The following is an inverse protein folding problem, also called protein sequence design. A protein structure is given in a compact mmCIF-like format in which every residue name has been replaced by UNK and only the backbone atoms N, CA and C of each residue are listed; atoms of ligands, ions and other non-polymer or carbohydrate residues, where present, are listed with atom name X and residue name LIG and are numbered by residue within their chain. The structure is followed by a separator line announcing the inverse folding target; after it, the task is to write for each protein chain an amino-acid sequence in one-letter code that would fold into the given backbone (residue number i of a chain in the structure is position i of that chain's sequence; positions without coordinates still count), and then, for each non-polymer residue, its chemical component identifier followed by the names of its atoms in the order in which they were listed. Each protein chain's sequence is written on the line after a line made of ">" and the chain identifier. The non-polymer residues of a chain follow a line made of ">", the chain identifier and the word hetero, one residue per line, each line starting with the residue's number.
data_IF_854623307338
#
_entry.id   IF_854623307338
#
_cell.length_a   1.000
_cell.length_b   1.000
_cell.length_c   1.000
_cell.angle_alpha   90.00
_cell.angle_beta   90.00
_cell.angle_gamma   90.00
#
_symmetry.space_group_name_H-M   'P 1'
#
loop_
_entity.id
_entity.type
_entity.pdbx_description
1 polymer ?
#
# COMPACT_ATOMS: atom_id res chain seq x y z
N UNK A 1 0.55 -40.03 8.70
CA UNK A 1 1.50 -39.20 8.81
C UNK A 1 1.82 -38.26 8.29
N UNK A 2 2.39 -37.84 7.37
CA UNK A 2 2.60 -36.73 6.57
C UNK A 2 1.28 -35.63 6.38
N UNK A 3 0.22 -36.18 6.30
CA UNK A 3 -0.91 -35.80 6.07
C UNK A 3 -1.41 -34.50 7.20
N UNK A 4 -1.72 -35.48 8.50
CA UNK A 4 -1.98 -35.27 9.31
C UNK A 4 -0.75 -34.01 10.42
N UNK A 5 0.15 -34.07 10.03
CA UNK A 5 1.58 -32.78 10.47
C UNK A 5 0.83 -31.40 8.92
N UNK A 6 0.51 -31.91 7.91
CA UNK A 6 0.56 -30.70 6.74
C UNK A 6 -1.17 -29.74 7.41
N UNK A 7 -1.87 -30.85 7.90
CA UNK A 7 -3.40 -30.14 8.80
C UNK A 7 -2.79 -29.29 9.50
N UNK A 8 -2.24 -29.55 10.62
CA UNK A 8 -2.33 -29.04 11.83
C UNK A 8 -0.89 -27.93 11.90
N UNK A 9 -0.41 -27.84 10.94
CA UNK A 9 0.29 -26.71 10.02
C UNK A 9 -0.31 -25.79 9.71
N UNK A 10 -1.32 -25.92 8.93
CA UNK A 10 -2.21 -25.43 7.93
C UNK A 10 -3.17 -24.23 9.18
N UNK A 11 -3.91 -24.72 9.94
CA UNK A 11 -4.18 -24.37 11.00
C UNK A 11 -3.34 -23.30 11.56
N UNK A 12 -2.05 -23.97 12.10
CA UNK A 12 -1.09 -22.61 12.90
C UNK A 12 -1.17 -21.08 11.86
N UNK A 13 -1.02 -21.61 10.69
CA UNK A 13 -0.88 -20.58 9.97
C UNK A 13 -1.81 -19.60 8.93
N UNK A 14 -3.39 -20.40 9.34
CA UNK A 14 -4.58 -19.60 9.18
C UNK A 14 -4.46 -18.27 10.22
N UNK A 15 -4.05 -18.87 11.60
CA UNK A 15 -4.41 -18.27 12.89
C UNK A 15 -2.86 -16.81 12.42
N UNK A 16 -1.88 -17.41 12.13
CA UNK A 16 -0.79 -16.36 12.38
C UNK A 16 -0.89 -15.38 11.21
N UNK A 17 -1.72 -15.91 10.11
CA UNK A 17 -2.04 -14.95 8.78
C UNK A 17 -3.18 -13.94 8.99
N UNK A 18 -4.18 -14.36 9.68
CA UNK A 18 -5.40 -13.64 10.24
C UNK A 18 -4.96 -12.16 11.41
N UNK A 19 -4.18 -12.85 12.31
CA UNK A 19 -3.68 -12.34 13.30
C UNK A 19 -2.60 -10.92 12.50
N UNK A 20 -1.78 -11.61 11.78
CA UNK A 20 -1.21 -10.47 11.01
C UNK A 20 -1.70 -9.23 9.90
N UNK A 21 -2.90 -9.81 9.44
CA UNK A 21 -3.88 -9.21 8.80
C UNK A 21 -4.81 -8.02 9.59
N UNK A 22 -5.10 -8.95 10.73
CA UNK A 22 -5.91 -7.95 12.01
C UNK A 22 -4.99 -6.80 12.66
N UNK A 23 -3.71 -7.10 12.73
CA UNK A 23 -2.74 -6.28 12.98
C UNK A 23 -2.01 -4.72 12.12
N UNK A 24 -2.06 -5.96 11.05
CA UNK A 24 -1.93 -4.91 10.06
C UNK A 24 -3.16 -3.94 9.72
N UNK A 25 -4.39 -3.95 9.67
CA UNK A 25 -5.75 -2.99 9.30
C UNK A 25 -5.27 -1.70 10.96
N UNK A 26 -5.20 -2.75 12.26
CA UNK A 26 -5.31 -1.70 13.35
C UNK A 26 -3.81 -0.58 13.27
N UNK A 27 -3.02 -1.00 12.69
CA UNK A 27 -2.19 -0.30 12.53
C UNK A 27 -2.02 0.77 11.24
N UNK A 28 -2.71 0.33 10.48
CA UNK A 28 -3.43 0.97 9.22
C UNK A 28 -4.33 2.18 10.08
N UNK A 29 -5.31 2.02 10.57
CA UNK A 29 -6.53 2.55 10.81
C UNK A 29 -5.79 3.35 12.11
N UNK A 30 -5.06 3.03 13.03
CA UNK A 30 -4.36 3.97 13.65
C UNK A 30 -3.58 4.91 13.38
N UNK A 31 -3.07 4.30 11.97
CA UNK A 31 -2.24 5.55 11.30
C UNK A 31 -2.92 7.10 10.30
N UNK A 32 -4.26 6.27 10.29
CA UNK A 32 -5.12 6.97 9.24
C UNK A 32 -5.59 7.97 10.26
N UNK A 33 -6.06 7.07 11.59
CA UNK A 33 -6.68 8.52 12.71
C UNK A 33 -5.74 9.37 12.78
N UNK A 34 -4.53 9.23 13.62
CA UNK A 34 -3.53 9.77 13.97
C UNK A 34 -3.12 10.93 13.13
N UNK A 35 -2.67 10.80 11.59
CA UNK A 35 -2.21 11.45 10.88
C UNK A 35 -3.00 12.16 9.90
N UNK A 36 -3.89 10.89 9.33
CA UNK A 36 -4.85 11.56 8.34
C UNK A 36 -6.26 12.43 8.24
N UNK A 37 -6.45 12.62 9.51
CA UNK A 37 -7.79 12.86 10.07
C UNK A 37 -7.70 14.41 9.97
N UNK A 38 -6.61 14.37 10.75
CA UNK A 38 -6.35 16.16 10.89
C UNK A 38 -5.87 16.43 9.41
N UNK A 39 -4.98 16.30 8.39
CA UNK A 39 -4.96 16.12 7.14
C UNK A 39 -6.38 17.15 6.57
N UNK A 40 -7.28 15.43 6.12
CA UNK A 40 -8.24 15.56 5.51
C UNK A 40 -8.80 17.00 6.72
N UNK A 41 -9.24 17.42 7.63
CA UNK A 41 -9.95 18.28 8.54
C UNK A 41 -8.97 19.61 7.95
N UNK A 42 -7.97 19.80 7.81
CA UNK A 42 -7.72 20.90 8.04
C UNK A 42 -7.62 21.48 5.98
N UNK A 43 -7.38 20.54 5.13
CA UNK A 43 -7.71 20.61 4.14
C UNK A 43 -8.96 21.41 3.35
N UNK A 44 -9.64 20.50 3.94
CA UNK A 44 -11.28 20.92 3.93
C UNK A 44 -11.04 22.60 4.69
N UNK A 45 -11.01 22.55 5.82
CA UNK A 45 -11.15 23.96 6.50
C UNK A 45 -10.75 25.04 5.77
N UNK A 46 -9.67 25.00 5.22
CA UNK A 46 -8.49 25.97 4.11
C UNK A 46 -8.98 25.88 2.53
N UNK A 47 -10.33 25.12 2.47
CA UNK A 47 -10.41 25.16 0.75
C UNK A 47 -9.20 24.77 0.30
N UNK A 48 -8.12 23.91 0.96
CA UNK A 48 -7.21 23.03 -0.36
C UNK A 48 -7.39 21.53 -0.56
N UNK A 49 -8.52 21.18 -0.77
CA UNK A 49 -9.05 19.68 -1.24
C UNK A 49 -9.02 19.67 -2.58
N UNK A 50 -7.77 19.64 -3.09
CA UNK A 50 -7.36 19.94 -4.40
C UNK A 50 -7.48 18.25 -5.13
N UNK A 51 -7.32 17.51 -6.31
CA UNK A 51 -7.26 16.71 -6.99
C UNK A 51 -5.97 15.15 -6.29
N UNK A 52 -5.07 15.73 -5.74
CA UNK A 52 -3.78 15.47 -5.68
C UNK A 52 -4.29 14.58 -4.25
N UNK A 53 -4.96 15.84 -3.59
CA UNK A 53 -5.09 15.63 -2.11
C UNK A 53 -6.22 14.50 -1.61
N UNK A 54 -7.01 14.50 -2.69
CA UNK A 54 -8.40 13.56 -2.89
C UNK A 54 -7.53 11.59 -3.14
N UNK A 55 -6.53 11.91 -4.17
CA UNK A 55 -5.84 11.15 -3.93
C UNK A 55 -5.16 10.34 -3.61
N UNK A 56 -4.92 11.37 -2.68
CA UNK A 56 -3.73 10.65 -1.25
C UNK A 56 -4.77 9.95 -0.33
N UNK A 57 -5.97 10.71 0.14
CA UNK A 57 -7.00 10.37 0.66
C UNK A 57 -6.93 9.05 0.34
N UNK A 58 -8.01 8.82 -0.71
CA UNK A 58 -8.03 7.46 -1.29
C UNK A 58 -6.99 6.71 -1.21
N UNK A 59 -5.80 6.82 -1.13
CA UNK A 59 -4.33 5.84 -1.22
C UNK A 59 -3.79 5.66 -0.13
N UNK A 60 -4.41 6.01 0.93
CA UNK A 60 -4.20 5.90 2.48
C UNK A 60 -5.24 4.97 2.98
N UNK A 61 -6.41 5.17 2.10
CA UNK A 61 -7.69 4.14 2.64
C UNK A 61 -7.31 2.75 1.63
N UNK A 62 -6.71 2.43 0.33
CA UNK A 62 -6.53 1.44 -0.06
C UNK A 62 -5.53 0.60 0.58
N UNK A 63 -4.36 1.19 0.97
CA UNK A 63 -3.23 0.81 1.15
C UNK A 63 -3.27 0.10 2.56
N UNK A 64 -3.88 0.98 3.42
CA UNK A 64 -3.55 0.93 4.87
C UNK A 64 -5.15 0.04 5.98
N UNK A 65 -6.40 -0.02 4.73
CA UNK A 65 -7.08 -0.55 5.53
C UNK A 65 -7.96 -1.61 4.57
N UNK A 66 -8.27 -0.99 3.06
CA UNK A 66 -8.97 -1.90 2.33
C UNK A 66 -8.64 -3.24 2.29
N UNK A 67 -6.81 -3.18 1.81
CA UNK A 67 -6.25 -4.08 1.26
C UNK A 67 -6.46 -5.52 2.52
N UNK A 68 -6.05 -4.78 4.11
CA UNK A 68 -5.95 -5.88 5.20
C UNK A 68 -7.72 -6.22 5.39
N UNK A 69 -8.48 -5.34 4.80
CA UNK A 69 -9.77 -5.62 5.24
C UNK A 69 -10.34 -6.97 4.38
N UNK A 70 -9.92 -6.78 2.87
CA UNK A 70 -10.57 -8.10 2.37
C UNK A 70 -9.79 -9.51 2.59
N UNK A 71 -8.89 -9.81 3.33
CA UNK A 71 -8.59 -10.40 3.59
C UNK A 71 -9.16 -11.12 5.15
N UNK A 72 -10.02 -10.27 5.76
CA UNK A 72 -10.00 -10.56 6.92
C UNK A 72 -11.91 -10.76 6.59
N UNK A 73 -12.43 -10.25 6.19
CA UNK A 73 -13.93 -10.30 5.82
C UNK A 73 -14.20 -11.54 5.19
N UNK A 74 -14.54 -12.61 5.61
CA UNK A 74 -15.48 -13.45 4.53
C UNK A 74 -15.81 -13.16 2.92
N UNK A 75 -15.26 -13.57 2.40
CA UNK A 75 -16.30 -13.19 0.69
C UNK A 75 -17.86 -13.54 0.65
N UNK A 76 -18.37 -12.29 0.56
CA UNK A 76 -19.94 -12.57 -0.20
C UNK A 76 -20.16 -13.94 -1.79
N UNK A 77 -19.30 -13.95 -2.38
CA UNK A 77 -19.07 -13.73 -3.33
C UNK A 77 -18.01 -15.24 -4.25
N UNK A 78 -18.18 -16.12 -4.90
CA UNK A 78 -16.87 -16.62 -5.36
C UNK A 78 -15.51 -15.62 -5.65
N UNK A 79 -14.41 -16.56 -5.54
CA UNK A 79 -13.01 -15.65 -5.91
C UNK A 79 -13.36 -13.97 -4.63
N UNK A 80 -14.15 -13.49 -4.18
CA UNK A 80 -14.52 -12.27 -3.93
C UNK A 80 -12.91 -11.56 -3.55
N UNK A 81 -12.49 -12.29 -2.63
CA UNK A 81 -10.97 -11.93 -1.71
C UNK A 81 -10.34 -11.85 -2.98
N UNK A 82 -10.26 -12.23 -3.82
CA UNK A 82 -8.58 -12.18 -4.87
C UNK A 82 -9.42 -11.17 -5.56
N UNK A 83 -10.54 -10.99 -6.28
CA UNK A 83 -11.15 -10.23 -6.71
C UNK A 83 -10.94 -8.98 -6.36
N UNK A 84 -11.64 -8.80 -5.30
CA UNK A 84 -11.38 -7.40 -4.16
C UNK A 84 -9.84 -7.20 -4.26
N UNK A 85 -8.86 -8.12 -3.58
CA UNK A 85 -7.37 -7.38 -3.93
C UNK A 85 -7.14 -6.66 -4.65
N UNK A 86 -7.40 -7.58 -5.93
CA UNK A 86 -6.54 -6.69 -7.47
C UNK A 86 -7.61 -5.47 -7.68
N UNK A 87 -8.50 -5.12 -7.57
CA UNK A 87 -9.25 -4.05 -7.38
C UNK A 87 -8.22 -3.18 -6.33
N UNK A 88 -8.14 -3.68 -5.20
CA UNK A 88 -7.60 -2.58 -4.29
C UNK A 88 -6.22 -1.99 -4.40
N UNK A 89 -5.20 -3.12 -5.13
CA UNK A 89 -4.36 -3.05 -5.85
C UNK A 89 -3.97 -1.85 -6.98
N UNK A 90 -4.43 -2.53 -7.85
CA UNK A 90 -5.04 -1.37 -8.56
C UNK A 90 -5.49 0.30 -8.65
N UNK A 91 -6.35 0.65 -7.65
CA UNK A 91 -6.75 1.25 -7.40
C UNK A 91 -5.72 2.21 -5.99
N UNK A 92 -5.14 1.60 -5.38
CA UNK A 92 -4.23 2.09 -4.72
C UNK A 92 -2.73 2.43 -5.46
N UNK A 93 -2.62 1.92 -6.63
CA UNK A 93 -1.36 2.16 -7.71
C UNK A 93 -2.06 3.21 -8.58
N UNK A 94 -3.43 3.39 -8.77
CA UNK A 94 -4.61 4.46 -10.05
C UNK A 94 -4.10 5.98 -8.78
N UNK A 95 -4.40 5.51 -7.54
CA UNK A 95 -4.35 6.98 -6.65
C UNK A 95 -2.50 7.70 -6.22
N UNK A 96 -1.76 6.70 -6.92
CA UNK A 96 0.17 6.81 -6.98
C UNK A 96 0.10 8.09 -7.79
N UNK A 97 -0.71 7.82 -9.05
CA UNK A 97 -0.68 8.68 -9.96
C UNK A 97 -1.50 9.87 -10.10
N UNK A 98 -2.59 9.75 -9.36
CA UNK A 98 -3.55 10.78 -9.42
C UNK A 98 -2.89 12.10 -8.13
N UNK A 99 -1.98 11.25 -7.52
CA UNK A 99 -1.32 12.04 -6.13
C UNK A 99 -0.25 12.63 -7.00
N UNK A 100 0.38 12.32 -8.17
CA UNK A 100 1.31 13.14 -9.24
C UNK A 100 0.43 14.41 -9.75
N UNK A 101 -0.46 14.51 -9.84
CA UNK A 101 -0.94 15.34 -10.28
C UNK A 101 -0.70 16.96 -10.03
N UNK A 102 -0.12 17.06 -8.94
CA UNK A 102 0.34 18.64 -8.59
C UNK A 102 1.30 19.20 -9.13
N UNK A 103 1.73 18.21 -10.01
CA UNK A 103 2.92 18.64 -11.81
C UNK A 103 2.13 19.74 -12.55
N UNK A 104 0.98 19.16 -12.74
CA UNK A 104 -0.22 19.86 -14.08
C UNK A 104 0.32 21.25 -13.33
N UNK A 105 -0.62 21.23 -12.23
CA UNK A 105 -1.16 22.77 -11.22
C UNK A 105 0.07 23.37 -11.48
N UNK A 106 1.25 22.68 -11.05
CA UNK A 106 2.30 23.21 -11.06
C UNK A 106 3.17 24.18 -12.01
N UNK A 107 3.17 23.18 -13.20
CA UNK A 107 3.59 23.76 -14.92
C UNK A 107 2.52 24.90 -15.41
N UNK A 108 1.39 25.19 -14.92
CA UNK A 108 0.23 25.76 -15.02
C UNK A 108 0.43 27.31 -15.22
N UNK A 109 1.15 27.66 -13.25
CA UNK A 109 0.84 28.61 -12.59
C UNK A 109 2.96 29.40 -12.67
N UNK A 110 3.71 28.27 -13.08
CA UNK A 110 5.04 28.75 -12.63
C UNK A 110 5.61 27.81 -14.12
N UNK A 111 6.87 28.84 -14.57
CA UNK A 111 7.56 28.60 -15.49
C UNK A 111 8.12 27.10 -14.98
N UNK A 112 8.10 26.23 -16.74
CA UNK A 112 8.49 25.06 -16.35
C UNK A 112 10.16 24.92 -15.67
N UNK A 113 10.96 25.60 -15.95
CA UNK A 113 12.37 25.66 -15.46
C UNK A 113 12.12 25.72 -13.91
N UNK A 114 11.05 26.48 -13.43
CA UNK A 114 10.84 25.90 -11.88
C UNK A 114 10.63 24.58 -11.01
N UNK A 115 10.64 23.20 -11.93
CA UNK A 115 10.57 22.16 -11.38
C UNK A 115 11.43 21.59 -10.90
N UNK A 116 12.60 22.22 -11.63
CA UNK A 116 14.10 21.50 -11.06
C UNK A 116 14.67 22.22 -9.67
N UNK A 117 13.62 23.39 -9.34
CA UNK A 117 14.20 24.28 -8.25
C UNK A 117 13.55 23.61 -7.17
N UNK A 118 13.79 22.48 -6.11
CA UNK A 118 13.31 22.31 -4.67
C UNK A 118 12.68 23.45 -3.89
N UNK A 119 13.41 24.47 -4.01
CA UNK A 119 13.26 25.94 -3.03
C UNK A 119 11.38 25.92 -3.53
N UNK A 120 11.48 26.50 -4.94
CA UNK A 120 10.23 26.91 -5.74
C UNK A 120 9.20 25.94 -5.72
N UNK A 121 9.50 24.31 -6.17
CA UNK A 121 8.30 23.80 -5.87
C UNK A 121 7.90 23.23 -4.07
N UNK A 122 8.58 23.91 -3.42
CA UNK A 122 8.33 23.65 -1.95
C UNK A 122 7.40 24.42 -1.75
N UNK A 123 7.69 26.28 -2.17
CA UNK A 123 6.83 26.84 -1.78
C UNK A 123 5.50 26.82 -2.66
N UNK A 124 5.54 26.57 -3.60
CA UNK A 124 4.34 26.44 -4.56
C UNK A 124 3.31 24.90 -4.20
N UNK A 125 3.69 24.41 -3.46
CA UNK A 125 2.95 22.88 -2.49
C UNK A 125 2.51 23.50 -1.39
N UNK A 126 3.60 24.93 -0.57
CA UNK A 126 2.66 24.80 0.83
C UNK A 126 1.61 26.07 0.47
N UNK A 127 1.82 27.05 -0.39
CA UNK A 127 0.78 28.28 -0.65
C UNK A 127 -0.44 27.28 -1.65
N UNK A 128 -0.42 26.48 -2.26
CA UNK A 128 -1.59 25.64 -2.88
C UNK A 128 -2.12 24.53 -1.85
N UNK A 129 -1.30 24.30 -0.51
CA UNK A 129 -2.05 23.31 0.18
C UNK A 129 -1.58 22.13 -0.08
N UNK A 130 -0.98 21.35 -1.14
CA UNK A 130 -0.68 20.18 -1.52
C UNK A 130 0.05 19.44 -0.65
N UNK A 131 -0.50 18.19 -0.63
CA UNK A 131 0.18 17.16 0.36
C UNK A 131 1.60 17.12 0.60
N UNK A 132 2.48 17.45 1.57
CA UNK A 132 3.86 17.58 1.82
C UNK A 132 4.85 16.27 1.45
N UNK A 133 3.95 15.27 1.30
CA UNK A 133 4.25 13.86 1.08
C UNK A 133 3.91 13.30 -0.20
N UNK A 134 4.98 13.29 -1.13
CA UNK A 134 4.20 12.95 -2.83
C UNK A 134 4.68 11.37 -1.83
N UNK A 135 3.61 10.59 -1.16
CA UNK A 135 3.49 9.23 -0.70
C UNK A 135 4.49 8.44 -0.46
N UNK A 136 5.66 8.71 -0.51
CA UNK A 136 6.97 9.05 -0.33
C UNK A 136 7.62 10.23 0.41
N UNK A 137 8.18 9.43 1.71
CA UNK A 137 8.18 10.49 2.58
C UNK A 137 9.42 11.57 2.45
N UNK A 138 9.54 12.62 3.55
CA UNK A 138 11.24 13.04 2.58
C UNK A 138 11.63 13.39 1.21
N UNK A 139 10.38 12.81 0.55
CA UNK A 139 11.19 13.39 -0.79
C UNK A 139 10.36 14.23 -1.39
N UNK A 140 10.80 15.34 -1.55
CA UNK A 140 10.20 16.82 -1.93
C UNK A 140 10.67 17.29 -3.40
N UNK A 141 9.47 17.48 -4.16
CA UNK A 141 9.97 17.57 -5.77
C UNK A 141 9.47 16.39 -6.52
N UNK A 142 10.58 16.47 -7.77
CA UNK A 142 10.36 15.69 -8.92
C UNK A 142 10.54 13.98 -8.80
N UNK A 143 11.43 13.97 -7.93
CA UNK A 143 12.06 13.05 -7.15
C UNK A 143 11.13 11.93 -6.54
N UNK A 144 10.00 12.62 -5.76
CA UNK A 144 8.86 12.28 -5.11
C UNK A 144 7.67 11.82 -5.92
N UNK A 145 7.66 12.05 -6.94
CA UNK A 145 6.85 12.36 -8.21
C UNK A 145 7.30 11.19 -9.10
N UNK A 146 9.03 10.95 -9.26
CA UNK A 146 9.15 9.81 -9.85
C UNK A 146 9.09 8.59 -9.24
N UNK A 147 9.25 8.45 -7.62
CA UNK A 147 8.82 7.86 -6.79
C UNK A 147 7.71 7.09 -6.90
N UNK A 148 6.89 7.80 -6.82
CA UNK A 148 5.02 7.59 -6.66
C UNK A 148 4.01 6.93 -8.22
N UNK A 149 5.35 7.72 -9.38
CA UNK A 149 5.38 7.33 -10.60
C UNK A 149 5.33 5.50 -10.87
N UNK A 150 6.51 5.00 -10.26
CA UNK A 150 7.38 4.24 -10.06
C UNK A 150 6.43 3.03 -9.55
N UNK A 151 6.22 3.41 -7.80
CA UNK A 151 5.34 2.47 -7.15
C UNK A 151 4.15 2.36 -7.35
N UNK A 152 3.14 3.41 -8.10
CA UNK A 152 2.17 3.12 -8.78
C UNK A 152 1.58 1.83 -9.47
N UNK A 153 2.70 2.31 -10.37
CA UNK A 153 2.94 1.16 -11.92
C UNK A 153 3.21 0.11 -11.11
N UNK A 154 4.29 -0.06 -10.50
CA UNK A 154 4.34 -1.49 -9.54
C UNK A 154 3.28 -2.17 -8.49
N UNK A 155 2.23 -0.93 -8.31
CA UNK A 155 0.99 -1.89 -7.20
C UNK A 155 -0.17 -2.21 -8.43
N UNK A 156 -0.19 -1.33 -9.89
CA UNK A 156 -1.02 -1.85 -10.89
C UNK A 156 -0.73 -3.38 -10.89
N UNK A 157 0.41 -3.68 -11.46
CA UNK A 157 1.11 -4.73 -11.70
C UNK A 157 0.92 -6.07 -10.78
N UNK A 158 0.90 -5.57 -9.18
CA UNK A 158 0.52 -6.65 -8.34
C UNK A 158 -0.81 -7.10 -7.91
N UNK A 159 -1.49 -5.95 -8.61
CA UNK A 159 -3.18 -6.27 -8.97
C UNK A 159 -3.32 -7.06 -10.46
N UNK A 160 -2.71 -6.75 -11.65
CA UNK A 160 -3.28 -7.50 -12.62
C UNK A 160 -2.35 -8.85 -12.29
N UNK A 161 -1.39 -9.33 -11.86
CA UNK A 161 -0.73 -10.64 -11.39
C UNK A 161 -1.28 -11.34 -10.09
N UNK A 162 -1.59 -10.75 -9.43
CA UNK A 162 -2.17 -11.28 -7.85
C UNK A 162 -2.49 -12.51 -7.95
N UNK A 163 -3.91 -13.02 -8.44
CA UNK A 163 -4.51 -14.08 -9.25
C UNK A 163 -4.20 -15.02 -10.39
N UNK A 164 -2.27 -14.48 -10.74
CA UNK A 164 -2.00 -15.67 -11.88
C UNK A 164 -0.91 -16.43 -11.17
N UNK A 165 -0.08 -16.01 -10.65
CA UNK A 165 1.17 -16.72 -9.80
C UNK A 165 1.29 -16.17 -8.42
N UNK A 166 1.05 -17.02 -7.69
CA UNK A 166 1.69 -16.81 -6.04
C UNK A 166 3.17 -16.09 -5.81
N UNK A 167 4.12 -17.23 -6.64
CA UNK A 167 5.08 -16.62 -6.63
C UNK A 167 5.78 -15.30 -7.14
N UNK A 168 4.82 -14.66 -7.77
CA UNK A 168 4.60 -13.54 -8.64
C UNK A 168 4.27 -12.38 -7.80
N UNK A 169 2.82 -12.72 -7.01
CA UNK A 169 2.45 -11.69 -6.24
C UNK A 169 3.04 -11.98 -4.87
N UNK A 170 3.67 -12.80 -4.50
CA UNK A 170 4.82 -12.57 -3.37
C UNK A 170 5.79 -11.61 -3.48
N UNK A 171 6.33 -11.56 -4.67
CA UNK A 171 7.92 -10.72 -4.98
C UNK A 171 6.82 -9.50 -5.32
N UNK A 172 6.13 -9.20 -5.59
CA UNK A 172 5.48 -7.77 -5.88
C UNK A 172 5.32 -7.18 -4.83
N UNK A 173 4.15 -8.07 -3.98
CA UNK A 173 4.26 -7.50 -2.78
C UNK A 173 5.25 -6.92 -1.90
N UNK A 174 6.28 -8.04 -1.84
CA UNK A 174 7.65 -7.85 -1.04
C UNK A 174 8.03 -6.11 -1.88
N UNK A 175 8.60 -6.47 -2.99
CA UNK A 175 8.85 -5.42 -4.00
C UNK A 175 8.06 -4.01 -3.45
N UNK A 176 7.08 -4.28 -2.98
CA UNK A 176 6.20 -2.98 -3.07
C UNK A 176 6.59 -2.40 -1.46
N UNK A 177 6.72 -3.21 -0.34
CA UNK A 177 7.29 -2.63 0.73
C UNK A 177 8.46 -2.47 0.82
N UNK A 178 9.53 -3.03 0.14
CA UNK A 178 10.58 -2.96 -0.02
C UNK A 178 11.06 -1.20 -1.01
N UNK A 179 10.51 -0.93 -1.76
CA UNK A 179 10.40 0.62 -2.67
C UNK A 179 9.94 1.57 -1.12
N UNK A 180 8.97 1.05 -0.49
CA UNK A 180 8.32 2.23 0.86
C UNK A 180 9.46 2.54 1.17
N UNK A 181 10.12 1.55 1.89
CA UNK A 181 11.56 2.29 2.48
C UNK A 181 12.92 2.65 1.70
N UNK A 182 13.05 2.19 0.59
CA UNK A 182 14.23 2.32 -0.01
C UNK A 182 13.77 3.48 -0.96
N UNK A 183 13.07 3.70 -1.63
CA UNK A 183 13.10 5.09 -2.24
C UNK A 183 13.07 6.31 -1.15
N UNK A 184 12.29 6.62 -0.73
CA UNK A 184 12.93 7.17 0.37
C UNK A 184 14.08 7.88 0.89
N UNK A 185 14.52 6.47 1.82
CA UNK A 185 16.31 5.93 2.03
C UNK A 185 17.21 6.88 0.91
N UNK A 186 16.57 6.55 -0.15
CA UNK A 186 17.74 6.94 -1.64
C UNK A 186 17.70 8.65 -1.87
N UNK A 187 16.45 9.06 -1.71
CA UNK A 187 16.28 10.14 -1.50
C UNK A 187 17.14 11.23 -0.46
N UNK A 188 16.89 10.51 0.68
CA UNK A 188 17.02 11.49 2.35
C UNK A 188 18.96 11.36 1.75
N UNK A 189 19.02 9.97 1.38
CA UNK A 189 21.04 9.96 0.56
C UNK A 189 21.28 11.05 -0.08
N UNK A 190 20.37 11.48 -1.03
CA UNK A 190 20.80 12.38 -2.27
C UNK A 190 20.68 13.51 -1.98
N UNK A 191 19.65 14.00 -1.26
CA UNK A 191 19.42 15.56 -1.46
C UNK A 191 20.04 16.28 0.02
N UNK A 192 20.29 14.98 1.54
CA UNK A 192 20.02 15.92 2.88
C UNK A 192 21.68 15.30 3.36
N UNK A 193 22.06 14.25 2.65
CA UNK A 193 23.29 13.23 3.26
C UNK A 193 22.69 12.49 4.81
N UNK A 194 21.77 12.50 5.07
CA UNK A 194 21.48 11.42 5.79
C UNK A 194 20.27 10.78 5.58
N UNK A 195 20.17 9.48 6.72
CA UNK A 195 19.48 8.73 6.12
C UNK A 195 17.77 8.63 6.49
N UNK A 196 17.25 9.06 7.62
CA UNK A 196 16.05 9.27 7.94
C UNK A 196 16.31 10.13 8.63
N UNK A 197 14.67 10.99 9.02
CA UNK A 197 14.79 12.06 9.94
C UNK A 197 14.28 11.26 11.21
N UNK A 198 14.28 12.26 12.43
CA UNK A 198 13.73 11.95 13.57
C UNK A 198 11.66 11.84 13.52
N UNK A 199 11.52 12.74 12.67
CA UNK A 199 10.34 13.07 12.68
C UNK A 199 9.37 12.13 11.89
N UNK A 200 10.40 11.62 10.59
CA UNK A 200 9.78 10.41 9.39
C UNK A 200 9.51 8.93 10.30
N UNK A 201 9.91 9.02 11.42
CA UNK A 201 10.08 6.78 11.93
C UNK A 201 8.69 7.56 12.87
N UNK A 202 8.48 8.88 13.37
CA UNK A 202 7.75 8.60 14.23
C UNK A 202 6.20 8.89 13.53
N UNK A 203 6.26 9.31 12.35
CA UNK A 203 5.07 9.49 12.05
C UNK A 203 4.77 8.38 10.97
N UNK A 204 5.54 7.62 10.17
CA UNK A 204 5.06 6.80 9.03
C UNK A 204 5.41 4.94 9.91
N UNK A 205 5.89 4.90 11.21
CA UNK A 205 6.05 3.45 11.67
C UNK A 205 5.29 2.71 12.01
N UNK A 206 3.56 3.50 11.86
CA UNK A 206 2.80 2.26 12.18
C UNK A 206 1.74 1.97 10.56
N UNK A 207 2.61 2.98 9.57
CA UNK A 207 1.98 2.63 8.43
C UNK A 207 2.94 1.46 7.79
N UNK A 208 4.53 1.52 8.14
CA UNK A 208 5.34 0.79 7.51
C UNK A 208 5.04 -0.46 8.11
N UNK A 209 4.80 -1.02 9.49
CA UNK A 209 4.22 -1.68 10.27
C UNK A 209 3.51 -2.79 9.31
N UNK A 210 1.55 -1.76 8.82
CA UNK A 210 1.04 -2.26 8.51
C UNK A 210 1.26 -3.14 7.25
N UNK A 211 2.17 -2.37 6.69
CA UNK A 211 2.75 -3.05 4.69
C UNK A 211 3.55 -3.99 5.43
N UNK A 212 4.38 -4.19 6.67
CA UNK A 212 4.97 -4.77 6.86
C UNK A 212 4.66 -6.56 7.34
N UNK A 213 3.47 -6.33 8.24
CA UNK A 213 2.34 -7.33 8.71
C UNK A 213 1.32 -7.60 7.60
N UNK A 214 1.06 -7.34 6.19
CA UNK A 214 0.53 -7.49 5.23
C UNK A 214 1.49 -8.34 4.35
N UNK A 215 2.41 -7.81 4.31
CA UNK A 215 3.55 -8.40 3.67
C UNK A 215 3.84 -9.82 3.90
N UNK A 216 4.27 -9.98 5.21
CA UNK A 216 4.21 -11.49 5.65
C UNK A 216 3.74 -12.37 5.68
N UNK A 217 1.96 -11.87 5.78
CA UNK A 217 0.83 -12.63 5.58
C UNK A 217 1.11 -13.06 4.34
N UNK A 218 1.08 -12.13 3.53
CA UNK A 218 1.05 -12.93 2.30
C UNK A 218 1.91 -14.16 1.65
N UNK A 219 3.24 -13.64 2.27
CA UNK A 219 4.42 -14.67 2.42
C UNK A 219 4.11 -15.89 3.08
N UNK A 220 3.37 -16.03 4.23
CA UNK A 220 2.76 -17.57 4.67
C UNK A 220 2.00 -17.95 4.29
N UNK A 221 1.02 -17.05 3.41
CA UNK A 221 -0.34 -17.74 2.20
C UNK A 221 0.21 -18.46 1.19
N UNK A 222 1.41 -17.87 0.86
CA UNK A 222 1.96 -18.46 -0.33
C UNK A 222 3.02 -19.74 -0.20
N UNK A 223 2.81 -20.25 1.29
CA UNK A 223 4.21 -21.14 1.25
C UNK A 223 3.67 -22.28 0.75
N UNK A 224 2.43 -22.81 0.72
CA UNK A 224 1.91 -23.95 -0.39
C UNK A 224 0.62 -23.48 -1.09
N UNK A 225 0.30 -24.24 -1.83
CA UNK A 225 -0.90 -24.38 -2.28
C UNK A 225 -1.87 -24.27 -1.66
N UNK A 226 -1.98 -25.47 -0.72
CA UNK A 226 -3.33 -25.38 -0.12
C UNK A 226 -3.37 -24.35 0.72
N UNK A 227 -2.53 -23.60 1.19
CA UNK A 227 -3.22 -21.97 2.12
C UNK A 227 -3.25 -21.20 1.46
N UNK A 228 -2.97 -20.73 -0.06
CA UNK A 228 -3.11 -19.83 -1.46
C UNK A 228 -4.43 -20.38 -1.07
N UNK A 229 -4.97 -21.16 -1.56
CA UNK A 229 -6.34 -21.68 -2.22
C UNK A 229 -7.34 -21.16 -1.07
N UNK A 230 -6.74 -21.45 0.04
CA UNK A 230 -7.65 -21.13 1.41
C UNK A 230 -7.61 -19.90 1.71
N UNK A 231 -6.36 -19.08 1.82
CA UNK A 231 -6.84 -18.52 2.74
C UNK A 231 -7.06 -16.93 1.36
N UNK A 232 -6.24 -16.68 0.39
CA UNK A 232 -6.49 -15.65 -0.98
C UNK A 232 -7.81 -15.71 -1.83
N UNK A 233 -8.10 -17.27 -2.31
CA UNK A 233 -9.38 -17.71 -3.01
C UNK A 233 -10.36 -17.84 -2.37
N UNK A 234 -10.40 -18.02 -0.88
CA UNK A 234 -11.18 -18.46 0.09
C UNK A 234 -12.15 -19.53 -0.79
N UNK A 235 -11.54 -20.83 -1.29
CA UNK A 235 -12.27 -22.22 -1.84
C UNK A 235 -11.31 -23.23 -0.85
N UNK A 236 -11.99 -23.44 0.37
CA UNK A 236 -11.80 -24.39 1.59
C UNK A 236 -13.46 -25.46 0.88
N UNK A 237 -14.24 -24.83 0.70
CA UNK A 237 -16.01 -26.00 0.54
C UNK A 237 -15.86 -26.63 -1.05
N UNK A 238 -14.82 -26.73 -2.03
CA UNK A 238 -14.69 -27.00 -3.04
C UNK A 238 -13.70 -28.05 -2.54
N UNK A 239 -12.64 -28.18 -2.48
CA UNK A 239 -11.83 -28.77 -2.05
C UNK A 239 -11.80 -30.02 -1.43
N UNK A 240 -12.64 -29.80 -0.38
CA UNK A 240 -13.02 -30.94 0.50
C UNK A 240 -13.96 -31.94 -0.23
N UNK A 241 -14.67 -31.46 -1.15
CA UNK A 241 -15.60 -32.63 -1.77
C UNK A 241 -15.09 -33.21 -2.79
N UNK A 242 -13.85 -32.75 -3.73
CA UNK A 242 -13.34 -33.33 -4.73
C UNK A 242 -12.30 -34.54 -4.02
N UNK A 243 -11.97 -34.46 -2.71
CA UNK A 243 -11.37 -35.70 -1.89
C UNK A 243 -12.34 -36.83 -1.72
N UNK A 244 -13.21 -36.43 -1.17
CA UNK A 244 -14.57 -37.63 -0.68
C UNK A 244 -15.18 -38.33 -2.08
N UNK A 245 -14.54 -38.26 -3.09
CA UNK A 245 -15.24 -38.39 -4.56
C UNK A 245 -13.79 -39.84 -5.29
N UNK A 246 -12.42 -39.64 -4.74
CA UNK A 246 -11.99 -40.48 -4.75
C UNK A 246 -11.81 -41.48 -3.77
#
# INVERSE_FOLDING_TARGET
>A
MDMDLEMENSFTKRYIFKSLMLLSLISGLFYFYMNHIDFISSALAYNKMNVSNIGYTFLRMFGGIFLPVVFIVPSMFEYGRIKLARAGFIAYGICHLITASWIIYFLVSKPASDILSQAKVLEFLKEGGFVYSITFWDTYGLLGTVFSIIYGIVAIYTGIFFDRDKAIAKMLVLLLFTLRILLPLFSNMLTEGRIFSLFWITNNALQIASQLLFSIAIMIAGSSNYTWIELVWDQLATAENEYTEQ
#
